data_IF_231661816038
#
_entry.id   IF_231661816038
#
_cell.length_a   1.000
_cell.length_b   1.000
_cell.length_c   1.000
_cell.angle_alpha   90.00
_cell.angle_beta   90.00
_cell.angle_gamma   90.00
#
_symmetry.space_group_name_H-M   'P 1'
#
loop_
_entity.id
_entity.type
_entity.pdbx_description
1 polymer ?
#
# COMPACT_ATOMS: atom_id res chain seq x y z
N UNK A 1 -1.14 -12.96 8.50
CA UNK A 1 0.29 -12.13 8.53
C UNK A 1 0.00 -11.06 7.55
N UNK A 2 0.78 -9.68 8.24
CA UNK A 2 0.87 -8.95 7.61
C UNK A 2 2.37 -8.94 6.84
N UNK A 3 1.88 -8.69 5.35
CA UNK A 3 2.11 -9.12 4.20
C UNK A 3 2.40 -7.71 3.43
N UNK A 4 4.00 -7.81 3.42
CA UNK A 4 4.88 -6.74 2.52
C UNK A 4 4.14 -6.43 1.12
N UNK A 5 3.44 -5.14 0.51
CA UNK A 5 3.08 -5.11 -0.45
C UNK A 5 3.80 -4.29 -1.45
N UNK A 6 4.10 -3.97 -2.95
CA UNK A 6 4.38 -2.89 -3.95
C UNK A 6 3.20 -2.13 -3.59
N UNK A 7 3.17 -0.83 -3.48
CA UNK A 7 2.86 0.53 -3.95
C UNK A 7 2.73 0.68 -5.50
N UNK A 8 1.66 1.03 -6.33
CA UNK A 8 2.39 1.34 -7.52
C UNK A 8 0.94 2.59 -8.05
N UNK A 9 1.62 3.00 -8.80
CA UNK A 9 0.57 3.94 -10.01
C UNK A 9 -0.01 3.29 -10.64
N UNK A 10 -1.01 4.32 -11.50
CA UNK A 10 -1.94 3.51 -12.70
C UNK A 10 -1.39 3.05 -14.06
N UNK A 11 0.15 3.26 -14.39
CA UNK A 11 1.13 2.70 -15.27
C UNK A 11 1.91 1.65 -14.63
N UNK A 12 1.54 1.20 -13.39
CA UNK A 12 2.01 -0.18 -12.86
C UNK A 12 3.72 0.04 -12.14
N UNK A 13 4.03 1.56 -11.80
CA UNK A 13 5.68 2.22 -11.67
C UNK A 13 5.65 2.06 -10.15
N UNK A 14 6.43 1.66 -9.67
CA UNK A 14 6.70 1.20 -8.71
C UNK A 14 6.86 2.83 -7.56
N UNK A 15 6.26 3.06 -6.93
CA UNK A 15 6.16 4.09 -5.85
C UNK A 15 6.78 3.72 -4.31
N UNK A 16 6.65 2.63 -3.66
CA UNK A 16 6.76 2.63 -2.35
C UNK A 16 6.82 0.68 -2.47
N UNK A 17 7.55 0.48 -1.09
CA UNK A 17 7.22 -0.76 -0.41
C UNK A 17 6.59 -0.66 1.00
N UNK A 18 5.43 -1.29 1.40
CA UNK A 18 5.01 -1.13 2.80
C UNK A 18 4.65 -1.96 3.33
N UNK A 19 4.24 -2.18 4.52
CA UNK A 19 3.09 -3.19 5.53
C UNK A 19 1.86 -2.98 4.93
N UNK A 20 1.02 -4.08 4.60
CA UNK A 20 -0.47 -3.61 4.39
C UNK A 20 -1.40 -3.97 5.63
N UNK A 21 -2.21 -2.60 5.73
CA UNK A 21 -2.70 -2.94 7.39
C UNK A 21 -4.03 -3.18 7.53
N UNK A 22 -4.83 -2.87 6.06
CA UNK A 22 -6.18 -3.19 6.32
C UNK A 22 -6.04 -4.43 5.38
N UNK A 23 -7.83 -5.70 5.51
CA UNK A 23 -6.94 -6.30 4.78
C UNK A 23 -7.90 -5.92 3.64
N UNK A 24 -7.60 -6.88 2.11
CA UNK A 24 -7.56 -6.41 0.94
C UNK A 24 -9.25 -6.07 0.89
N UNK A 25 -10.32 -6.71 1.87
CA UNK A 25 -11.56 -5.92 1.24
C UNK A 25 -11.76 -4.78 1.96
N UNK A 26 -10.97 -4.34 3.17
CA UNK A 26 -11.43 -3.20 3.93
C UNK A 26 -10.71 -1.86 2.82
N UNK A 27 -9.45 -2.52 2.28
CA UNK A 27 -8.88 -1.31 1.52
C UNK A 27 -9.81 -0.89 0.34
N UNK A 28 -10.48 -1.76 -0.31
CA UNK A 28 -11.66 -0.94 -1.18
C UNK A 28 -13.13 -0.60 -0.49
N UNK A 29 -13.30 -1.19 0.38
CA UNK A 29 -14.57 -0.08 1.30
C UNK A 29 -14.39 1.04 2.10
N UNK A 30 -12.97 1.38 2.58
CA UNK A 30 -12.82 2.38 3.10
C UNK A 30 -12.55 3.31 2.77
N UNK A 31 -13.24 4.66 2.93
CA UNK A 31 -13.10 5.97 2.42
C UNK A 31 -12.02 6.84 3.37
N UNK A 32 -11.89 6.75 4.25
CA UNK A 32 -10.73 6.98 5.04
C UNK A 32 -10.33 5.96 6.25
N UNK A 33 -8.71 5.83 6.33
CA UNK A 33 -8.12 4.82 6.69
C UNK A 33 -6.82 4.83 6.33
N UNK A 34 -5.89 4.03 6.98
CA UNK A 34 -4.19 4.28 6.42
C UNK A 34 -4.48 2.38 6.06
N UNK A 35 -4.64 2.62 4.59
CA UNK A 35 -4.52 1.21 3.60
C UNK A 35 -2.91 0.20 3.84
N UNK A 36 -1.56 1.21 3.46
CA UNK A 36 -0.76 0.94 3.82
C UNK A 36 0.46 1.55 5.04
N UNK A 37 1.35 1.31 5.52
CA UNK A 37 2.53 1.92 6.26
C UNK A 37 3.70 1.73 5.50
N UNK A 38 3.83 2.91 4.90
CA UNK A 38 5.16 2.95 3.94
C UNK A 38 6.59 2.34 4.64
N UNK A 39 7.65 1.75 4.32
CA UNK A 39 9.22 1.65 4.86
C UNK A 39 10.24 2.12 4.12
N UNK A 40 9.93 2.17 2.61
CA UNK A 40 10.81 2.64 1.73
C UNK A 40 9.89 3.47 1.08
N UNK A 41 9.95 4.86 0.50
CA UNK A 41 10.02 5.05 -1.12
C UNK A 41 10.92 5.12 -1.94
N UNK A 42 10.28 4.95 -3.24
CA UNK A 42 11.33 4.56 -4.38
C UNK A 42 11.95 5.97 -4.87
N UNK A 43 11.35 7.09 -4.49
CA UNK A 43 11.59 8.63 -4.87
C UNK A 43 12.30 8.80 -3.99
N UNK A 44 13.86 9.42 -3.80
CA UNK A 44 14.74 9.74 -3.32
C UNK A 44 14.44 11.30 -2.93
#
# INVERSE_FOLDING_TARGET
PMQYVPVVNEEDELIAVGKLILSPREVFDFERHVAVRVKRGVMN
#
